data_IF_024659455038
#
_entry.id   IF_024659455038
#
_cell.length_a   1.000
_cell.length_b   1.000
_cell.length_c   1.000
_cell.angle_alpha   90.00
_cell.angle_beta   90.00
_cell.angle_gamma   90.00
#
_symmetry.space_group_name_H-M   'P 1'
#
loop_
_entity.id
_entity.type
_entity.pdbx_description
1 polymer ?
#
# COMPACT_ATOMS: atom_id res chain seq x y z
N UNK A 1 -0.28 -6.74 -22.43
CA UNK A 1 0.49 -6.91 -21.06
C UNK A 1 -1.06 -6.38 -20.81
N UNK A 2 -1.97 -6.53 -19.65
CA UNK A 2 -3.14 -6.26 -18.88
C UNK A 2 -2.72 -4.50 -18.44
N UNK A 3 -4.08 -4.17 -18.06
CA UNK A 3 -3.69 -2.41 -17.40
C UNK A 3 -3.91 -2.91 -16.24
N UNK A 4 -2.92 -2.17 -15.27
CA UNK A 4 -2.41 -2.29 -13.97
C UNK A 4 -3.70 -2.41 -13.38
N UNK A 5 -3.98 -3.20 -12.05
CA UNK A 5 -4.65 -3.11 -11.30
C UNK A 5 -4.72 -1.87 -9.85
N UNK A 6 -5.83 -1.34 -9.42
CA UNK A 6 -5.45 -0.14 -8.46
C UNK A 6 -6.30 -0.75 -7.36
N UNK A 7 -5.55 -0.23 -6.19
CA UNK A 7 -6.51 -0.24 -5.24
C UNK A 7 -5.83 1.19 -3.77
N UNK A 8 -6.70 1.34 -2.87
CA UNK A 8 -6.56 2.73 -2.49
C UNK A 8 -7.04 1.80 -0.59
N UNK A 9 -6.39 1.89 0.17
CA UNK A 9 -6.83 1.36 1.70
C UNK A 9 -6.51 2.60 2.62
N UNK A 10 -7.24 2.52 3.40
CA UNK A 10 -7.16 3.57 4.51
C UNK A 10 -7.27 3.00 5.86
N UNK A 11 -5.85 2.84 6.82
CA UNK A 11 -5.29 2.51 7.87
C UNK A 11 -5.98 3.14 9.16
N UNK A 12 -6.26 3.01 10.35
CA UNK A 12 -6.18 3.76 11.25
C UNK A 12 -4.75 3.26 12.38
N UNK A 13 -3.64 3.88 12.27
CA UNK A 13 -2.66 3.31 12.96
C UNK A 13 -2.11 3.96 14.82
N UNK A 14 -1.68 3.56 15.25
CA UNK A 14 -1.49 4.44 16.59
C UNK A 14 0.03 5.41 16.31
N UNK A 15 -0.18 6.61 16.46
CA UNK A 15 0.67 7.93 16.10
C UNK A 15 1.94 7.15 16.50
N UNK A 16 3.50 6.82 16.14
CA UNK A 16 4.64 6.63 16.60
C UNK A 16 5.14 7.61 17.97
N UNK A 17 4.61 8.69 17.94
CA UNK A 17 5.33 9.20 18.85
C UNK A 17 4.36 9.79 20.13
N UNK A 18 2.68 9.35 19.51
CA UNK A 18 1.66 9.87 20.39
C UNK A 18 1.16 8.43 20.26
N UNK A 19 1.54 7.15 21.20
CA UNK A 19 0.14 5.92 20.97
C UNK A 19 -1.19 6.05 21.52
N UNK A 20 -1.79 6.81 21.98
CA UNK A 20 -2.83 6.98 22.44
C UNK A 20 -3.49 8.10 21.37
N UNK A 21 -2.70 8.69 20.66
CA UNK A 21 -3.26 9.16 18.96
C UNK A 21 -3.40 8.08 17.87
N UNK A 22 -4.40 7.94 17.23
CA UNK A 22 -4.59 7.22 16.27
C UNK A 22 -4.59 8.25 14.80
N UNK A 23 -3.42 7.65 13.70
CA UNK A 23 -3.26 8.58 12.24
C UNK A 23 -4.05 7.25 11.96
N UNK A 24 -4.79 8.33 10.57
CA UNK A 24 -4.85 7.58 9.28
C UNK A 24 -3.69 7.87 8.30
N UNK A 25 -3.60 6.35 7.69
CA UNK A 25 -2.71 6.59 6.63
C UNK A 25 -3.24 5.93 5.61
N UNK A 26 -3.25 6.26 4.20
CA UNK A 26 -3.68 5.87 3.49
C UNK A 26 -2.48 5.51 1.97
N UNK A 27 -2.59 3.66 1.56
CA UNK A 27 -1.92 3.23 0.93
C UNK A 27 -2.85 3.08 -0.56
N UNK A 28 -2.32 3.95 -1.87
CA UNK A 28 -2.48 3.40 -2.82
C UNK A 28 -1.48 2.65 -3.51
N UNK A 29 -1.88 1.55 -3.70
CA UNK A 29 -1.20 0.59 -4.31
C UNK A 29 -1.91 0.95 -6.38
N UNK A 30 -0.47 0.40 -7.13
CA UNK A 30 -0.55 0.12 -7.86
C UNK A 30 -0.17 -1.43 -9.23
N UNK A 31 -1.41 -2.73 -9.08
CA UNK A 31 -0.76 -3.91 -8.98
C UNK A 31 -0.60 -4.29 -10.55
N UNK A 32 1.28 -5.30 -10.62
CA UNK A 32 1.12 -5.54 -12.02
C UNK A 32 1.32 -7.17 -11.82
N UNK A 33 1.26 -7.93 -12.80
CA UNK A 33 1.01 -9.10 -12.68
C UNK A 33 2.75 -9.54 -12.26
N UNK A 34 3.51 -8.88 -12.22
CA UNK A 34 5.08 -9.67 -11.89
C UNK A 34 5.76 -8.39 -10.71
N UNK A 35 4.97 -7.44 -10.68
CA UNK A 35 5.64 -6.32 -9.70
C UNK A 35 4.44 -5.65 -9.24
N UNK A 36 4.98 -4.56 -7.40
CA UNK A 36 4.04 -3.47 -7.27
C UNK A 36 4.55 -2.25 -6.85
N UNK A 37 3.50 -0.97 -7.38
CA UNK A 37 4.11 0.10 -6.47
C UNK A 37 2.88 0.73 -5.09
N UNK A 38 3.83 1.11 -4.38
CA UNK A 38 2.69 1.71 -3.41
C UNK A 38 3.00 3.51 -3.11
N UNK A 39 2.16 4.28 -2.78
CA UNK A 39 2.50 5.55 -3.07
C UNK A 39 1.44 5.39 -1.31
N UNK A 40 2.14 6.31 -0.47
CA UNK A 40 1.53 6.07 1.04
C UNK A 40 1.69 7.24 1.72
N UNK A 41 0.92 7.77 2.44
CA UNK A 41 0.27 9.31 2.75
C UNK A 41 -0.10 9.14 4.47
N UNK A 42 0.10 10.12 5.40
CA UNK A 42 -0.48 10.04 6.65
C UNK A 42 -1.03 11.50 6.71
N UNK A 43 -0.44 12.48 5.44
CA UNK A 43 -0.91 13.72 5.62
C UNK A 43 -0.08 14.47 7.03
N UNK A 44 1.07 14.91 6.52
CA UNK A 44 1.78 15.72 5.77
C UNK A 44 2.81 15.04 4.95
N UNK A 45 3.25 13.49 5.40
CA UNK A 45 4.02 13.19 5.07
C UNK A 45 3.76 12.12 4.12
N UNK A 46 5.34 11.61 2.85
CA UNK A 46 4.90 10.34 1.92
C UNK A 46 6.31 9.77 1.71
N UNK A 47 5.40 8.66 1.70
CA UNK A 47 6.50 7.54 1.32
C UNK A 47 6.26 6.67 -0.17
N UNK A 48 7.02 6.29 -0.53
CA UNK A 48 6.87 5.59 -1.67
C UNK A 48 7.80 4.04 -1.46
N UNK A 49 7.10 3.08 -2.17
CA UNK A 49 7.99 1.79 -2.32
C UNK A 49 7.69 1.29 -3.38
N UNK A 50 8.41 0.67 -4.21
CA UNK A 50 8.78 0.19 -5.56
C UNK A 50 9.00 -0.96 -5.63
N UNK A 51 8.55 -2.13 -5.62
CA UNK A 51 8.75 -3.20 -5.19
C UNK A 51 9.01 -4.02 -6.90
N UNK A 52 10.22 -3.90 -7.17
CA UNK A 52 10.36 -4.58 -8.46
C UNK A 52 10.43 -6.10 -8.56
N UNK A 53 10.16 -6.14 -10.20
CA UNK A 53 10.42 -7.61 -10.61
C UNK A 53 11.10 -8.64 -9.58
N UNK A 54 12.45 -8.47 -9.64
CA UNK A 54 13.42 -9.08 -9.13
C UNK A 54 13.18 -8.80 -7.53
N UNK A 55 12.67 -7.80 -6.92
CA UNK A 55 12.98 -7.70 -5.84
C UNK A 55 11.99 -8.60 -4.77
N UNK A 56 10.64 -8.70 -5.68
CA UNK A 56 9.60 -8.91 -6.00
C UNK A 56 9.86 -11.64 -6.01
N UNK A 57 10.68 -11.70 -6.62
CA UNK A 57 10.89 -12.27 -6.85
C UNK A 57 12.13 -13.20 -5.39
N UNK A 58 13.09 -12.67 -5.16
CA UNK A 58 13.89 -12.45 -4.17
C UNK A 58 12.86 -12.92 -3.00
N UNK A 59 11.88 -12.25 -2.42
CA UNK A 59 10.89 -12.21 -1.39
C UNK A 59 10.10 -13.13 -1.20
N UNK A 60 9.48 -13.46 -2.55
CA UNK A 60 8.66 -14.76 -2.58
C UNK A 60 9.22 -15.74 -2.95
N UNK A 61 10.60 -16.00 -3.07
CA UNK A 61 11.71 -17.00 -2.38
C UNK A 61 11.46 -17.60 -1.05
N UNK A 62 12.50 -16.21 -0.47
CA UNK A 62 12.43 -16.07 1.13
C UNK A 62 11.08 -16.52 2.13
N UNK A 63 9.94 -16.58 1.41
CA UNK A 63 8.65 -17.17 2.12
C UNK A 63 8.04 -18.26 1.34
N UNK A 64 8.98 -19.21 0.27
CA UNK A 64 9.00 -20.72 -0.52
C UNK A 64 7.29 -20.65 -0.74
N UNK A 65 7.09 -19.60 -1.59
CA UNK A 65 6.11 -19.13 -2.48
C UNK A 65 6.35 -18.87 -3.75
N UNK A 66 5.45 -19.68 -4.95
CA UNK A 66 5.31 -18.53 -5.87
C UNK A 66 5.28 -16.92 -6.52
N UNK A 67 5.78 -16.81 -7.39
CA UNK A 67 6.02 -15.25 -7.60
C UNK A 67 4.34 -14.56 -8.01
N UNK A 68 3.29 -15.11 -8.31
CA UNK A 68 2.58 -14.79 -8.92
C UNK A 68 1.20 -14.90 -7.35
N UNK A 69 1.33 -16.23 -6.44
CA UNK A 69 0.89 -16.41 -4.93
C UNK A 69 1.17 -14.75 -3.97
N UNK A 70 2.29 -14.75 -4.04
CA UNK A 70 3.08 -13.62 -3.77
C UNK A 70 2.37 -12.15 -3.94
N UNK A 71 2.37 -11.84 -5.21
CA UNK A 71 1.83 -10.61 -5.69
C UNK A 71 0.11 -10.80 -5.16
N UNK A 72 -0.26 -12.10 -5.77
CA UNK A 72 -1.93 -11.96 -4.87
C UNK A 72 -2.03 -11.65 -3.29
N UNK A 73 -0.74 -11.92 -2.70
CA UNK A 73 -0.78 -12.46 -1.44
C UNK A 73 -0.41 -10.83 -0.65
N UNK A 74 0.20 -9.96 -1.69
CA UNK A 74 0.34 -8.75 -1.35
C UNK A 74 -1.00 -7.89 -1.65
N UNK A 75 -1.81 -8.19 -3.36
CA UNK A 75 -2.58 -7.48 -3.33
C UNK A 75 -4.07 -7.72 -2.45
N UNK A 76 -4.45 -8.69 -1.71
CA UNK A 76 -4.99 -9.31 -0.71
C UNK A 76 -5.10 -8.48 0.40
N UNK A 77 -3.51 -8.66 1.19
CA UNK A 77 -3.25 -7.87 2.70
C UNK A 77 -3.30 -5.87 2.44
N UNK A 78 -2.56 -5.46 1.25
CA UNK A 78 -2.06 -4.20 1.10
C UNK A 78 -3.14 -3.68 0.24
N UNK A 79 -4.38 -4.05 -0.46
CA UNK A 79 -5.34 -3.38 -1.36
C UNK A 79 -6.63 -3.06 -0.16
N UNK A 80 -6.48 -4.26 0.87
CA UNK A 80 -7.61 -3.91 1.49
C UNK A 80 -7.19 -4.59 3.09
N UNK A 81 -7.98 -3.96 4.03
CA UNK A 81 -7.74 -4.45 5.38
C UNK A 81 -8.33 -6.21 5.39
N UNK A 82 -7.47 -6.78 6.40
CA UNK A 82 -7.85 -8.08 6.24
C UNK A 82 -8.50 -8.01 7.56
N UNK A 83 -9.51 -8.97 7.97
CA UNK A 83 -10.16 -9.49 10.04
C UNK A 83 -8.99 -10.03 10.18
N UNK A 84 -8.42 -9.43 11.66
CA UNK A 84 -8.01 -10.31 12.14
C UNK A 84 -6.52 -10.00 11.94
N UNK A 85 -5.86 -9.37 11.39
CA UNK A 85 -4.87 -8.31 10.50
C UNK A 85 -4.04 -7.60 11.20
N UNK A 86 -2.86 -7.45 11.83
CA UNK A 86 -2.05 -6.30 12.34
C UNK A 86 -1.47 -6.17 11.56
N UNK A 87 -1.59 -4.38 11.18
CA UNK A 87 -0.91 -3.54 10.41
C UNK A 87 -0.07 -2.64 11.32
N UNK A 88 1.29 -2.15 10.43
CA UNK A 88 2.60 -1.56 11.25
C UNK A 88 3.27 -0.30 10.18
N UNK A 89 3.24 0.98 10.40
CA UNK A 89 4.04 1.52 9.65
C UNK A 89 5.54 2.20 10.71
N UNK A 90 6.52 1.40 10.60
CA UNK A 90 7.55 2.20 11.74
C UNK A 90 9.20 2.04 11.02
N UNK A 91 9.45 2.65 11.76
CA UNK A 91 10.81 2.80 11.19
C UNK A 91 11.77 1.44 11.12
N UNK A 92 12.96 1.32 9.99
CA UNK A 92 13.90 0.33 10.06
C UNK A 92 14.01 -0.06 11.35
N UNK A 93 13.24 -1.02 12.21
CA UNK A 93 13.78 -1.71 13.28
C UNK A 93 15.03 -2.92 13.19
N UNK A 94 15.20 -3.41 13.98
CA UNK A 94 16.29 -4.42 14.68
C UNK A 94 15.57 -5.65 13.95
N UNK A 95 16.03 -6.47 12.82
CA UNK A 95 15.75 -8.14 11.88
C UNK A 95 15.61 -8.96 12.90
N UNK A 96 14.76 -9.04 13.84
CA UNK A 96 14.61 -9.89 14.95
C UNK A 96 13.50 -11.18 15.14
N UNK A 97 12.32 -10.44 14.51
CA UNK A 97 10.98 -10.99 14.07
C UNK A 97 10.89 -11.22 12.47
N UNK A 98 10.43 -12.59 12.02
CA UNK A 98 9.97 -12.97 10.72
C UNK A 98 8.51 -12.26 10.54
N UNK A 99 8.33 -10.88 9.81
CA UNK A 99 7.21 -10.80 9.42
C UNK A 99 7.38 -10.45 7.95
N UNK A 100 6.24 -10.42 7.11
CA UNK A 100 6.00 -9.91 5.96
C UNK A 100 5.65 -8.12 6.00
N UNK A 101 6.54 -7.75 5.08
CA UNK A 101 7.33 -6.38 5.46
C UNK A 101 8.06 -5.69 4.13
N UNK A 102 7.55 -4.44 3.77
CA UNK A 102 7.91 -3.53 2.32
C UNK A 102 8.79 -2.35 2.89
N UNK A 103 9.81 -2.24 2.45
CA UNK A 103 10.88 -0.95 2.70
C UNK A 103 10.42 0.32 1.55
N UNK A 104 10.06 1.07 2.69
CA UNK A 104 9.56 2.76 1.98
C UNK A 104 10.40 3.38 1.81
N UNK A 105 10.81 4.26 0.99
CA UNK A 105 11.14 5.88 1.48
C UNK A 105 10.70 6.35 1.32
N UNK A 106 11.20 7.80 1.85
CA UNK A 106 10.54 9.01 1.72
C UNK A 106 10.16 9.25 0.52
N UNK A 107 9.41 9.81 -0.04
CA UNK A 107 8.68 10.22 -1.38
C UNK A 107 9.72 11.73 -1.69
N UNK A 108 10.14 11.82 -2.77
CA UNK A 108 10.88 12.38 -3.12
C UNK A 108 9.80 14.08 -3.79
N UNK A 109 8.58 13.85 -3.84
CA UNK A 109 7.80 15.31 -4.15
C UNK A 109 6.59 14.63 -3.08
N UNK A 110 6.66 15.05 -1.90
CA UNK A 110 6.04 14.50 -0.71
C UNK A 110 4.19 15.14 -1.67
N UNK A 111 3.61 16.38 -2.31
CA UNK A 111 2.95 17.06 -2.23
C UNK A 111 2.57 16.75 -3.71
N UNK A 112 3.05 15.68 -4.69
CA UNK A 112 2.68 15.25 -5.60
C UNK A 112 2.09 14.02 -5.38
N UNK A 113 2.63 12.84 -4.63
CA UNK A 113 2.17 12.04 -4.13
C UNK A 113 0.81 12.12 -2.90
N UNK A 114 0.25 12.91 -2.39
CA UNK A 114 -0.61 13.25 -1.42
C UNK A 114 -1.92 13.95 -2.69
N UNK A 115 -1.10 14.77 -3.51
CA UNK A 115 -1.84 14.96 -4.21
C UNK A 115 -2.78 13.46 -5.55
N UNK A 116 -1.57 12.86 -5.91
CA UNK A 116 -1.91 11.22 -7.12
C UNK A 116 -2.60 10.62 -5.94
N UNK A 117 -2.87 10.22 -4.70
CA UNK A 117 -3.95 9.61 -3.92
C UNK A 117 -5.07 10.15 -3.84
N UNK A 118 -4.99 11.30 -3.46
CA UNK A 118 -6.23 12.00 -3.50
C UNK A 118 -7.50 12.35 -4.66
N UNK A 119 -6.59 12.53 -6.15
CA UNK A 119 -7.68 12.52 -7.40
C UNK A 119 -7.51 11.26 -7.53
N UNK A 120 -7.14 10.07 -7.50
CA UNK A 120 -6.92 9.03 -7.57
C UNK A 120 -8.69 8.42 -6.69
N UNK A 121 -8.76 9.04 -5.58
CA UNK A 121 -10.04 8.71 -4.94
C UNK A 121 -11.14 9.57 -4.96
N UNK A 122 -10.73 10.84 -5.88
CA UNK A 122 -12.01 12.05 -6.39
C UNK A 122 -12.09 10.91 -7.58
N UNK A 123 -11.50 10.89 -8.63
CA UNK A 123 -12.11 9.67 -9.73
C UNK A 123 -13.08 9.22 -9.66
N UNK A 124 -12.50 8.30 -8.32
CA UNK A 124 -13.17 6.87 -8.18
C UNK A 124 -14.56 7.10 -7.68
N UNK A 125 -14.55 8.16 -6.61
CA UNK A 125 -15.73 8.46 -5.88
C UNK A 125 -17.26 9.14 -7.29
N UNK A 126 -16.34 10.14 -8.22
CA UNK A 126 -17.16 10.59 -9.44
C UNK A 126 -17.55 9.60 -10.29
N UNK A 127 -16.63 8.03 -10.02
CA UNK A 127 -17.39 7.04 -11.05
C UNK A 127 -18.51 6.30 -11.00
N UNK A 128 -18.35 6.12 -9.10
CA UNK A 128 -18.86 5.56 -8.21
C UNK A 128 -20.88 6.19 -8.14
N UNK A 129 -20.41 6.88 -8.03
CA UNK A 129 -21.36 8.16 -7.83
C UNK A 129 -22.23 8.46 -9.56
N UNK A 130 -21.60 8.20 -10.44
CA UNK A 130 -22.69 8.11 -11.55
C UNK A 130 -23.23 6.67 -11.87
N UNK A 131 -22.45 6.17 -11.42
CA UNK A 131 -23.05 4.45 -11.56
C UNK A 131 -24.32 4.20 -10.33
N UNK A 132 -24.46 5.26 -9.17
CA UNK A 132 -25.31 5.12 -8.44
C UNK A 132 -26.55 5.61 -9.71
N UNK A 133 -26.67 6.96 -9.86
CA UNK A 133 -27.49 7.66 -10.89
C UNK A 133 -28.13 6.96 -11.72
N UNK A 134 -27.42 5.38 -12.05
CA UNK A 134 -27.53 4.70 -13.47
C UNK A 134 -28.58 3.64 -12.99
N UNK A 135 -28.73 3.21 -11.69
CA UNK A 135 -29.56 1.91 -10.81
C UNK A 135 -30.65 3.16 -10.51
#
# INVERSE_FOLDING_TARGET
MESPRHSCLKLELPNPTEPDEIEPIFIKATWYDTHFDLSITNDPDSWVCKASEEEVRERAAQWDQPEADYIELAERYLGFQQPGSVYKFTDAENRTKLEWRWKCQPSPNPQQTNSGILNFLMDANIRLSFLSVLN
#
